data_IF_450275333107
#
_entry.id   IF_450275333107
#
_cell.length_a   1.000
_cell.length_b   1.000
_cell.length_c   1.000
_cell.angle_alpha   90.00
_cell.angle_beta   90.00
_cell.angle_gamma   90.00
#
_symmetry.space_group_name_H-M   'P 1'
#
loop_
_entity.id
_entity.type
_entity.pdbx_description
1 polymer ?
#
# COMPACT_ATOMS: atom_id res chain seq x y z
N UNK A 1 15.24 7.93 0.68
CA UNK A 1 14.51 6.72 1.34
C UNK A 1 13.62 6.93 2.37
N UNK A 2 11.92 6.92 2.65
CA UNK A 2 11.39 7.20 3.66
C UNK A 2 11.65 6.23 4.73
N UNK A 3 11.43 6.17 5.90
CA UNK A 3 10.91 5.10 6.40
C UNK A 3 9.40 5.60 7.04
N UNK A 4 8.51 4.21 7.01
CA UNK A 4 7.24 4.08 7.47
C UNK A 4 6.43 4.87 8.73
N UNK A 5 5.50 5.36 8.33
CA UNK A 5 5.09 6.53 9.63
C UNK A 5 3.93 5.93 10.27
N UNK A 6 3.02 6.77 11.22
CA UNK A 6 2.10 6.23 11.67
C UNK A 6 0.59 5.68 10.74
N UNK A 7 0.29 5.11 11.07
CA UNK A 7 -0.84 3.73 10.22
C UNK A 7 -0.63 3.94 8.46
N UNK A 8 0.82 3.59 8.15
CA UNK A 8 1.38 3.22 7.25
C UNK A 8 1.21 1.56 6.70
N UNK A 9 0.92 1.41 5.73
CA UNK A 9 0.71 0.25 5.11
C UNK A 9 2.10 -0.40 4.33
N UNK A 10 2.88 -1.34 4.68
CA UNK A 10 3.85 -2.19 4.06
C UNK A 10 3.49 -2.72 3.26
N UNK A 11 3.83 -2.79 1.83
CA UNK A 11 3.73 -4.25 1.28
C UNK A 11 4.66 -4.95 0.75
N UNK A 12 5.05 -5.91 1.17
CA UNK A 12 6.39 -6.62 0.73
C UNK A 12 6.59 -7.95 0.21
N UNK A 13 4.84 -8.54 -0.20
CA UNK A 13 4.95 -9.83 -0.89
C UNK A 13 6.00 -10.23 -1.70
N UNK A 14 5.97 -9.07 -2.79
CA UNK A 14 6.38 -9.55 -4.23
C UNK A 14 7.82 -8.37 -3.80
N UNK A 15 7.73 -7.46 -3.75
CA UNK A 15 8.56 -6.25 -4.07
C UNK A 15 9.90 -6.26 -4.60
N UNK A 16 10.66 -6.58 -2.59
CA UNK A 16 12.21 -6.83 -3.03
C UNK A 16 12.09 -8.35 -3.56
N UNK A 17 11.23 -9.45 -3.78
CA UNK A 17 12.09 -10.58 -4.64
C UNK A 17 11.99 -10.13 -6.25
N UNK A 18 11.29 -9.45 -6.33
CA UNK A 18 11.32 -9.06 -7.99
C UNK A 18 12.20 -7.31 -8.09
N UNK A 19 13.15 -7.93 -7.33
CA UNK A 19 14.21 -6.27 -7.26
C UNK A 19 13.67 -4.96 -7.11
N UNK A 20 12.07 -4.65 -6.50
CA UNK A 20 11.87 -3.26 -6.37
C UNK A 20 11.84 -3.02 -4.49
N UNK A 21 12.20 -1.89 -4.20
CA UNK A 21 11.84 -2.12 -2.72
C UNK A 21 10.52 -1.93 -2.43
N UNK A 22 10.28 -2.30 -1.10
CA UNK A 22 9.02 -2.09 -0.35
C UNK A 22 7.96 -0.96 -0.36
N UNK A 23 6.79 -0.93 -0.55
CA UNK A 23 5.54 -0.41 -0.94
C UNK A 23 5.17 0.54 0.35
N UNK A 24 5.61 1.47 0.18
CA UNK A 24 4.67 2.33 1.23
C UNK A 24 3.45 2.98 0.86
N UNK A 25 2.25 2.61 1.54
CA UNK A 25 1.02 3.08 0.97
C UNK A 25 0.79 3.96 2.28
N UNK A 26 0.97 5.47 2.25
CA UNK A 26 0.60 6.08 3.43
C UNK A 26 -0.93 6.60 3.61
N UNK A 27 -1.64 5.64 4.52
CA UNK A 27 -3.29 6.32 5.01
C UNK A 27 -3.38 7.23 4.99
N UNK A 28 -2.75 8.50 5.49
CA UNK A 28 -2.98 9.50 6.12
C UNK A 28 -3.46 10.42 5.05
N UNK A 29 -2.51 10.10 3.65
CA UNK A 29 -2.52 11.20 2.49
C UNK A 29 -3.75 10.65 1.55
N UNK A 30 -4.50 9.35 1.95
CA UNK A 30 -5.26 9.49 1.46
C UNK A 30 -6.92 9.50 2.08
N UNK A 31 -6.60 9.66 3.38
CA UNK A 31 -7.93 9.88 3.76
C UNK A 31 -7.90 11.14 4.25
N UNK A 32 -7.52 12.09 3.56
CA UNK A 32 -8.00 13.45 3.60
C UNK A 32 -8.83 13.73 2.67
N UNK A 33 -8.50 12.71 0.96
CA UNK A 33 -9.48 12.86 -0.15
C UNK A 33 -10.69 11.79 -0.30
N UNK A 34 -10.32 10.88 0.17
CA UNK A 34 -11.44 9.51 0.17
C UNK A 34 -11.60 9.59 1.35
N UNK A 35 -13.17 8.79 1.20
CA UNK A 35 -13.04 8.23 2.87
C UNK A 35 -13.03 6.40 3.07
N UNK A 36 -12.97 5.76 4.07
CA UNK A 36 -12.48 4.77 4.36
C UNK A 36 -13.28 3.54 3.16
N UNK A 37 -14.64 4.14 2.85
CA UNK A 37 -15.25 2.97 2.07
C UNK A 37 -15.05 2.74 0.32
N UNK A 38 -14.38 3.68 0.52
CA UNK A 38 -13.52 3.87 -1.16
C UNK A 38 -12.62 2.84 -1.27
N UNK A 39 -11.49 2.64 -0.39
CA UNK A 39 -10.85 1.45 -0.30
C UNK A 39 -11.20 0.23 0.00
N UNK A 40 -11.81 0.09 1.02
CA UNK A 40 -12.27 -1.07 2.01
C UNK A 40 -13.80 -1.56 1.83
N UNK A 41 -14.67 -0.83 0.52
CA UNK A 41 -15.92 -1.68 0.31
C UNK A 41 -15.75 -1.63 -1.30
N UNK A 42 -15.33 -0.34 -2.34
CA UNK A 42 -16.08 0.05 -3.88
C UNK A 42 -14.64 -0.68 -4.39
N UNK A 43 -13.50 -0.90 -3.31
CA UNK A 43 -12.14 -1.26 -4.58
C UNK A 43 -11.20 -2.71 -3.65
N UNK A 44 -12.11 -3.10 -2.95
CA UNK A 44 -12.12 -4.26 -2.37
C UNK A 44 -11.00 -4.56 -1.46
N UNK A 45 -10.41 -3.55 -1.17
CA UNK A 45 -9.22 -3.78 0.02
C UNK A 45 -9.91 -4.00 1.38
N UNK A 46 -9.50 -5.18 2.19
CA UNK A 46 -10.09 -6.38 3.29
C UNK A 46 -9.50 -5.30 4.34
N UNK A 47 -9.99 -5.16 5.54
CA UNK A 47 -9.75 -4.42 6.79
C UNK A 47 -8.65 -5.02 7.46
N UNK A 48 -7.72 -6.06 6.91
CA UNK A 48 -6.89 -7.14 7.65
C UNK A 48 -5.58 -6.46 6.67
N UNK A 49 -4.26 -6.67 6.75
CA UNK A 49 -3.00 -6.49 6.15
C UNK A 49 -2.18 -7.98 5.47
N UNK A 50 -2.05 -8.25 4.29
CA UNK A 50 -1.94 -9.35 3.70
C UNK A 50 -3.27 -9.94 3.47
N UNK A 51 -4.16 -9.41 3.71
CA UNK A 51 -5.38 -10.83 3.21
C UNK A 51 -5.31 -10.16 1.43
N UNK A 52 -5.38 -9.23 0.89
CA UNK A 52 -5.40 -8.70 -0.43
C UNK A 52 -3.96 -9.43 -1.45
N UNK A 53 -4.16 -10.28 -1.61
CA UNK A 53 -2.96 -10.32 -3.07
C UNK A 53 -2.99 -9.33 -4.09
N UNK A 54 -2.23 -8.21 -4.32
CA UNK A 54 -1.39 -7.38 -4.62
C UNK A 54 -0.37 -7.36 -5.97
N UNK A 55 -0.59 -7.28 -6.99
CA UNK A 55 0.49 -7.75 -8.14
C UNK A 55 -0.31 -6.40 -8.65
N UNK A 56 1.46 -6.17 -9.54
CA UNK A 56 1.31 -5.36 -10.27
C UNK A 56 0.69 -5.36 -11.81
N UNK A 57 0.51 -6.90 -12.18
CA UNK A 57 -0.71 -7.16 -13.35
C UNK A 57 -1.81 -6.55 -13.10
N UNK A 58 -2.33 -6.88 -11.43
CA UNK A 58 -3.76 -6.20 -11.46
C UNK A 58 -3.60 -4.76 -11.27
N UNK A 59 -2.64 -4.35 -10.58
CA UNK A 59 -2.63 -2.74 -10.58
C UNK A 59 -2.86 -1.79 -12.42
N UNK A 60 -2.26 -2.97 -13.20
CA UNK A 60 -1.93 -2.19 -14.54
C UNK A 60 -3.52 -2.22 -15.42
N UNK A 61 -3.84 -3.53 -14.74
CA UNK A 61 -5.48 -3.43 -15.22
C UNK A 61 -6.76 -3.34 -14.61
N UNK A 62 -5.97 -1.50 -13.94
CA UNK A 62 -6.95 -1.00 -13.02
C UNK A 62 -7.24 -1.37 -11.96
N UNK A 63 -7.37 -2.40 -11.52
CA UNK A 63 -7.32 -2.41 -10.14
C UNK A 63 -6.57 -2.36 -8.84
N UNK A 64 -6.75 -2.39 -7.70
CA UNK A 64 -6.30 -1.73 -6.41
C UNK A 64 -6.20 -0.35 -6.13
N UNK A 65 -4.44 -0.10 -6.57
CA UNK A 65 -3.72 0.99 -6.78
C UNK A 65 -4.12 1.73 -8.29
N UNK A 66 -4.45 1.22 -8.93
CA UNK A 66 -4.35 1.14 -10.51
C UNK A 66 -5.75 2.36 -10.67
N UNK A 67 -6.85 1.79 -9.97
CA UNK A 67 -8.21 2.63 -10.12
C UNK A 67 -7.95 4.01 -10.00
N UNK A 68 -7.31 4.36 -9.53
CA UNK A 68 -6.56 6.02 -9.59
C UNK A 68 -5.74 6.33 -9.99
N UNK A 69 -4.45 5.59 -9.65
CA UNK A 69 -3.07 5.94 -10.24
C UNK A 69 -2.89 5.36 -11.62
N UNK A 70 -3.79 6.02 -12.47
CA UNK A 70 -4.35 6.08 -13.95
C UNK A 70 -3.41 6.70 -14.95
N UNK A 71 -3.22 7.63 -14.26
CA UNK A 71 -2.88 9.48 -15.08
C UNK A 71 -4.01 9.96 -15.03
N UNK A 72 -5.54 10.11 -14.79
CA UNK A 72 -6.21 11.01 -14.60
C UNK A 72 -6.40 11.42 -13.35
N UNK A 73 -6.63 10.49 -12.34
CA UNK A 73 -7.10 10.55 -10.97
C UNK A 73 -6.13 11.25 -10.02
N UNK A 74 -5.30 10.07 -10.40
CA UNK A 74 -3.39 10.30 -9.44
C UNK A 74 -2.78 9.99 -11.07
N UNK A 75 -1.11 9.76 -10.86
CA UNK A 75 0.24 9.74 -10.96
C UNK A 75 0.11 8.83 -11.75
N UNK A 76 0.32 8.13 -12.83
CA UNK A 76 0.53 6.41 -13.54
C UNK A 76 1.24 5.75 -12.67
N UNK A 77 1.07 4.31 -12.56
CA UNK A 77 1.84 3.25 -12.27
C UNK A 77 3.16 3.35 -12.85
N UNK A 78 3.57 4.06 -13.63
CA UNK A 78 4.47 3.90 -14.49
C UNK A 78 5.96 4.85 -13.65
N UNK A 79 5.25 5.79 -12.31
CA UNK A 79 6.39 5.74 -11.61
C UNK A 79 6.89 5.09 -10.82
N UNK A 80 7.66 4.46 -10.44
CA UNK A 80 7.96 3.31 -9.89
C UNK A 80 8.27 3.65 -8.60
N UNK A 81 8.77 4.13 -8.08
CA UNK A 81 9.85 5.12 -7.36
C UNK A 81 8.63 5.91 -6.18
N UNK A 82 7.39 6.29 -6.54
CA UNK A 82 6.22 6.66 -5.47
C UNK A 82 5.95 5.85 -4.76
N UNK A 83 5.79 4.60 -5.40
CA UNK A 83 5.05 3.27 -4.38
C UNK A 83 6.10 2.79 -3.59
N UNK A 84 7.20 2.19 -4.34
CA UNK A 84 8.06 1.37 -3.92
C UNK A 84 9.13 2.63 -3.19
N UNK A 85 8.85 3.19 -2.14
CA UNK A 85 10.21 4.29 -1.32
C UNK A 85 10.29 3.91 0.02
N UNK A 86 9.68 2.91 -0.10
CA UNK A 86 10.42 1.80 1.11
C UNK A 86 11.89 1.78 1.24
N UNK A 87 12.73 1.39 2.69
CA UNK A 87 13.51 0.99 2.88
C UNK A 87 13.72 -0.46 2.62
N UNK A 88 14.89 -1.21 1.84
CA UNK A 88 15.03 -2.62 1.91
C UNK A 88 14.80 -3.60 3.60
N UNK A 89 14.43 -4.48 3.20
CA UNK A 89 13.59 -5.74 4.53
C UNK A 89 12.53 -5.30 5.52
N UNK A 90 11.78 -3.90 5.11
CA UNK A 90 10.77 -3.65 5.58
C UNK A 90 9.62 -4.86 5.80
N UNK A 91 9.46 -5.45 6.55
CA UNK A 91 8.19 -6.83 6.05
C UNK A 91 6.69 -5.75 5.58
N UNK A 92 6.12 -6.52 5.15
CA UNK A 92 4.39 -6.16 5.25
C UNK A 92 3.99 -5.92 6.43
N UNK A 93 3.00 -5.30 7.00
CA UNK A 93 2.50 -4.94 8.06
C UNK A 93 1.86 -3.43 8.15
N UNK A 94 1.12 -3.30 9.35
CA UNK A 94 0.98 -1.73 9.56
C UNK A 94 2.23 -0.98 10.31
N UNK A 95 2.93 0.36 9.94
CA UNK A 95 3.53 0.78 11.29
C UNK A 95 3.09 1.57 11.86
N UNK A 96 3.32 1.33 13.22
CA UNK A 96 2.96 2.68 13.84
C UNK A 96 1.31 2.57 14.34
N UNK A 97 0.60 1.88 14.44
CA UNK A 97 -1.00 2.05 14.53
C UNK A 97 -1.33 2.67 15.90
N UNK A 98 -2.50 2.71 16.40
CA UNK A 98 -2.90 2.95 17.52
C UNK A 98 -2.80 1.98 18.64
N UNK A 99 -2.61 1.02 18.14
CA UNK A 99 -1.76 -1.12 18.30
C UNK A 99 -0.45 -0.89 19.10
N UNK A 100 -0.36 0.27 19.85
CA UNK A 100 0.82 -0.15 20.62
C UNK A 100 1.49 -1.48 20.54
N UNK A 101 2.06 -2.34 20.03
CA UNK A 101 3.12 -3.73 20.61
C UNK A 101 2.42 -5.20 20.71
N UNK A 102 3.01 -5.71 19.39
CA UNK A 102 3.20 -6.77 18.97
C UNK A 102 3.46 -7.20 17.52
N UNK A 103 3.47 -8.48 17.27
CA UNK A 103 3.40 -9.01 15.96
C UNK A 103 1.45 -9.42 16.22
N UNK A 104 0.89 -8.88 15.43
CA UNK A 104 -0.79 -8.84 15.73
C UNK A 104 -0.75 -10.92 15.57
N UNK A 105 -0.99 -11.55 16.76
CA UNK A 105 -1.74 -12.43 16.72
C UNK A 105 -3.43 -12.16 16.31
N UNK A 106 -3.06 -12.99 14.83
CA UNK A 106 -4.34 -13.55 14.20
C UNK A 106 -4.49 -14.81 15.29
#
# INVERSE_FOLDING_TARGET
MAGAEYADVILNRYAEQEGMRPVIFPHWFHRIRFRCKVCHNELGFEMRVGSNDVTMTDIIDGRFCGMCHNGEIAWSVENCDLCHSGKPGLKSGIFGGHQTGGPGRW
#
